data_IF_013919570376
#
_entry.id   IF_013919570376
#
_cell.length_a   1.000
_cell.length_b   1.000
_cell.length_c   1.000
_cell.angle_alpha   90.00
_cell.angle_beta   90.00
_cell.angle_gamma   90.00
#
_symmetry.space_group_name_H-M   'P 1'
#
loop_
_entity.id
_entity.type
_entity.pdbx_description
1 polymer ?
#
# COMPACT_ATOMS: atom_id res chain seq x y z
N UNK A 1 9.70 38.55 -2.22
CA UNK A 1 7.98 37.72 -2.17
C UNK A 1 8.35 38.12 -3.69
N UNK A 2 7.71 36.92 -4.41
CA UNK A 2 7.03 37.20 -6.05
C UNK A 2 5.74 37.35 -6.03
N UNK A 3 5.28 38.64 -6.20
CA UNK A 3 3.76 39.30 -6.44
C UNK A 3 2.97 38.30 -7.45
N UNK A 4 2.28 38.14 -7.29
CA UNK A 4 1.43 36.73 -7.80
C UNK A 4 0.73 37.62 -9.45
N UNK A 5 1.45 37.57 -10.44
CA UNK A 5 1.27 38.07 -11.92
C UNK A 5 2.04 38.16 -12.55
N UNK A 6 3.83 38.01 -12.52
CA UNK A 6 4.85 38.48 -13.45
C UNK A 6 5.65 37.24 -13.28
N UNK A 7 5.14 36.07 -13.38
CA UNK A 7 5.91 35.17 -13.32
C UNK A 7 6.56 34.55 -14.88
N UNK A 8 6.19 35.11 -16.14
CA UNK A 8 7.03 34.92 -17.34
C UNK A 8 8.18 35.79 -17.22
N UNK A 9 8.42 37.18 -16.66
CA UNK A 9 9.95 37.58 -16.63
C UNK A 9 10.50 37.02 -15.91
N UNK A 10 10.40 36.21 -15.07
CA UNK A 10 11.28 35.53 -13.91
C UNK A 10 12.23 34.85 -14.92
N UNK A 11 13.41 34.97 -14.48
CA UNK A 11 14.75 34.15 -14.43
C UNK A 11 14.56 32.79 -14.25
N UNK A 12 15.34 31.87 -15.26
CA UNK A 12 15.85 30.49 -14.47
C UNK A 12 16.09 29.97 -13.10
N UNK A 13 16.82 31.08 -13.03
CA UNK A 13 17.80 31.15 -11.47
C UNK A 13 16.70 31.67 -10.43
N UNK A 14 16.11 32.38 -10.56
CA UNK A 14 14.87 32.92 -9.60
C UNK A 14 13.97 31.65 -9.31
N UNK A 15 13.74 31.36 -10.54
CA UNK A 15 12.42 30.05 -10.32
C UNK A 15 13.17 28.76 -9.98
N UNK A 16 14.60 28.44 -10.17
CA UNK A 16 14.94 27.38 -9.51
C UNK A 16 15.31 27.95 -7.63
N UNK A 17 15.33 29.21 -7.13
CA UNK A 17 15.83 29.62 -6.20
C UNK A 17 14.21 29.58 -5.03
N UNK A 18 13.54 29.85 -6.15
CA UNK A 18 11.91 29.21 -5.06
C UNK A 18 11.55 28.50 -4.92
N UNK A 19 11.97 27.12 -5.88
CA UNK A 19 11.51 25.64 -5.58
C UNK A 19 12.49 25.70 -4.61
N UNK A 20 14.03 25.66 -4.65
CA UNK A 20 14.71 25.17 -3.63
C UNK A 20 14.35 25.03 -2.02
N UNK A 21 14.05 26.81 -1.88
CA UNK A 21 13.10 27.49 -0.80
C UNK A 21 12.17 26.60 -0.07
N UNK A 22 11.71 26.52 -1.33
CA UNK A 22 9.94 25.53 -0.90
C UNK A 22 10.22 24.11 -0.96
N UNK A 23 11.28 23.40 -1.34
CA UNK A 23 11.25 21.93 -0.73
C UNK A 23 10.41 21.64 -2.20
N UNK A 24 10.73 22.17 -3.55
CA UNK A 24 9.87 21.41 -4.25
C UNK A 24 10.84 20.96 -5.62
N UNK A 25 10.47 19.95 -6.13
CA UNK A 25 10.81 19.15 -7.31
C UNK A 25 11.60 20.25 -8.42
N UNK A 26 13.01 20.46 -9.01
CA UNK A 26 13.44 20.98 -9.97
C UNK A 26 13.02 20.19 -11.32
N UNK A 27 12.92 20.84 -12.54
CA UNK A 27 12.62 20.44 -13.92
C UNK A 27 13.73 21.39 -14.68
N UNK A 28 14.15 21.16 -15.74
CA UNK A 28 14.58 21.66 -16.77
C UNK A 28 14.22 22.41 -17.60
N UNK A 29 12.90 22.54 -18.16
CA UNK A 29 12.74 23.56 -18.62
C UNK A 29 11.56 24.26 -18.21
N UNK A 30 12.22 25.64 -18.24
CA UNK A 30 11.56 26.72 -17.77
C UNK A 30 10.47 27.40 -17.50
N UNK A 31 9.32 26.59 -18.23
CA UNK A 31 7.73 26.95 -18.72
C UNK A 31 7.52 25.80 -17.50
N UNK A 32 7.63 24.75 -17.17
CA UNK A 32 7.39 23.65 -16.26
C UNK A 32 8.19 24.14 -14.54
N UNK A 33 8.98 24.66 -14.55
CA UNK A 33 9.37 25.68 -13.74
C UNK A 33 8.29 26.72 -13.37
N UNK A 34 7.86 27.65 -13.83
CA UNK A 34 6.87 28.54 -13.64
C UNK A 34 5.41 28.05 -13.50
N UNK A 35 5.02 27.15 -14.15
CA UNK A 35 3.83 26.49 -13.87
C UNK A 35 3.59 25.59 -12.68
N UNK A 36 4.66 25.13 -12.13
CA UNK A 36 5.13 24.35 -10.80
C UNK A 36 5.51 25.68 -9.56
N UNK A 37 5.92 26.81 -10.30
CA UNK A 37 4.85 27.94 -9.32
C UNK A 37 4.13 28.73 -8.84
N UNK A 38 3.88 28.84 -9.94
CA UNK A 38 2.25 29.37 -10.75
C UNK A 38 0.87 28.35 -9.15
N UNK A 39 1.10 26.77 -9.51
CA UNK A 39 0.95 26.13 -9.09
C UNK A 39 0.68 25.47 -7.36
N UNK A 40 2.02 26.08 -6.72
CA UNK A 40 2.50 26.00 -5.38
C UNK A 40 1.68 27.63 -5.13
N UNK A 41 2.26 28.61 -5.85
CA UNK A 41 1.70 29.63 -5.50
C UNK A 41 -0.52 30.09 -4.97
N UNK A 42 -0.95 29.47 -5.71
CA UNK A 42 -2.27 28.98 -5.61
C UNK A 42 -2.63 27.96 -4.60
N UNK A 43 -2.14 27.05 -3.97
CA UNK A 43 -1.74 25.97 -3.31
C UNK A 43 -1.17 26.14 -2.02
N UNK A 44 -0.26 26.99 -2.05
CA UNK A 44 0.44 27.68 -0.69
C UNK A 44 -0.54 28.04 0.71
N UNK A 45 -1.55 28.74 0.60
CA UNK A 45 -2.33 29.52 1.46
C UNK A 45 -3.56 28.00 1.15
N UNK A 46 -3.17 27.72 2.54
CA UNK A 46 -4.53 26.76 2.94
C UNK A 46 -6.20 26.65 2.60
N UNK A 47 -6.13 28.19 2.74
CA UNK A 47 -7.53 28.82 2.81
C UNK A 47 -8.17 28.90 1.37
N UNK A 48 -7.26 29.30 0.53
CA UNK A 48 -7.41 29.40 -0.98
C UNK A 48 -7.53 28.01 -1.42
N UNK A 49 -6.35 27.02 -1.03
CA UNK A 49 -6.40 25.47 -1.71
C UNK A 49 -7.92 24.59 -1.24
N UNK A 50 -8.81 25.25 0.00
CA UNK A 50 -9.95 24.47 0.40
C UNK A 50 -10.52 25.04 -0.60
N UNK A 51 -10.89 26.35 -0.69
CA UNK A 51 -11.71 26.79 -1.17
C UNK A 51 -11.97 26.45 -2.65
N UNK A 52 -10.62 25.85 -3.52
CA UNK A 52 -10.61 25.27 -4.90
C UNK A 52 -11.46 24.31 -4.41
N UNK A 53 -10.55 23.20 -3.42
CA UNK A 53 -11.23 22.37 -3.38
C UNK A 53 -11.64 21.58 -2.29
N UNK A 54 -12.98 22.60 -2.08
CA UNK A 54 -13.65 22.17 -0.81
C UNK A 54 -14.22 20.94 -0.20
N UNK A 55 -13.82 20.42 1.02
CA UNK A 55 -14.11 18.73 1.56
C UNK A 55 -15.53 18.30 0.85
N UNK A 56 -16.68 19.00 0.89
CA UNK A 56 -17.73 18.33 0.52
C UNK A 56 -17.81 18.19 -1.15
N UNK A 57 -16.64 18.96 -2.50
CA UNK A 57 -17.15 18.21 -3.61
C UNK A 57 -16.14 16.66 -3.40
N UNK A 58 -15.80 16.08 -2.39
CA UNK A 58 -15.65 14.86 -2.59
C UNK A 58 -16.39 14.32 -2.15
N UNK A 59 -17.53 13.91 -2.51
CA UNK A 59 -19.09 13.03 -2.63
C UNK A 59 -19.05 11.60 -2.88
N UNK A 60 -17.96 11.16 -4.05
CA UNK A 60 -18.03 9.95 -4.61
C UNK A 60 -17.16 8.91 -4.06
N UNK A 61 -17.88 8.09 -3.15
CA UNK A 61 -17.23 7.15 -2.55
C UNK A 61 -15.89 5.80 -3.46
N UNK A 62 -14.82 6.16 -3.63
CA UNK A 62 -13.47 5.61 -4.86
C UNK A 62 -12.66 4.20 -3.94
N UNK A 63 -13.19 3.42 -2.61
CA UNK A 63 -12.44 2.77 -2.26
C UNK A 63 -12.18 1.87 -2.58
N UNK A 64 -11.23 1.17 -3.31
CA UNK A 64 -10.45 0.04 -3.83
C UNK A 64 -10.39 0.25 -5.45
N UNK A 65 -11.06 1.88 -6.00
CA UNK A 65 -11.03 2.10 -7.48
C UNK A 65 -10.80 3.64 -7.71
N UNK A 66 -9.64 3.71 -6.47
CA UNK A 66 -8.75 5.16 -6.75
C UNK A 66 -7.54 4.48 -7.83
N UNK A 67 -7.89 5.75 -8.89
CA UNK A 67 -6.88 5.19 -10.69
C UNK A 67 -6.01 6.73 -10.70
N UNK A 68 -5.38 6.53 -11.55
CA UNK A 68 -4.33 7.68 -11.75
C UNK A 68 -4.81 8.83 -12.62
N UNK A 69 -4.60 10.05 -11.98
CA UNK A 69 -5.40 11.42 -11.98
C UNK A 69 -6.43 11.77 -11.38
N UNK A 70 -7.45 10.87 -10.30
CA UNK A 70 -8.04 11.36 -9.51
C UNK A 70 -7.72 12.23 -8.08
N UNK A 71 -8.79 12.74 -8.25
CA UNK A 71 -8.48 14.16 -7.04
C UNK A 71 -9.09 13.34 -5.99
N UNK A 72 -8.49 12.81 -4.99
CA UNK A 72 -8.86 12.07 -3.67
C UNK A 72 -8.75 12.63 -2.64
N UNK A 73 -9.68 12.78 -1.87
CA UNK A 73 -9.85 12.46 0.11
C UNK A 73 -9.50 11.61 0.81
N UNK A 74 -8.73 11.25 1.41
CA UNK A 74 -8.97 10.18 2.60
C UNK A 74 -8.05 10.58 3.76
N UNK A 75 -8.20 9.79 4.53
CA UNK A 75 -8.07 9.80 6.56
C UNK A 75 -6.72 8.99 6.97
N UNK A 76 -5.72 9.41 6.95
CA UNK A 76 -4.63 8.46 7.05
C UNK A 76 -3.83 8.95 8.82
N UNK A 77 -3.88 8.02 9.19
CA UNK A 77 -3.23 7.54 10.50
C UNK A 77 -1.87 8.20 10.52
N UNK A 78 -1.58 9.07 11.60
CA UNK A 78 -0.28 8.71 11.98
C UNK A 78 -0.14 8.14 13.19
N UNK A 79 0.97 7.54 12.84
CA UNK A 79 1.86 6.80 14.52
C UNK A 79 2.46 8.00 15.62
N UNK A 80 1.44 8.16 16.73
CA UNK A 80 2.17 8.97 17.32
C UNK A 80 3.17 8.68 18.41
N UNK A 81 4.43 9.30 18.72
CA UNK A 81 5.84 8.69 19.25
C UNK A 81 5.25 8.26 20.49
N UNK A 82 5.00 7.39 21.28
CA UNK A 82 5.01 6.75 22.85
C UNK A 82 5.72 7.98 23.47
N UNK A 83 4.99 9.08 23.50
CA UNK A 83 5.01 10.38 24.78
C UNK A 83 3.41 9.65 25.37
N UNK A 84 3.84 9.37 27.41
CA UNK A 84 3.30 9.52 27.70
C UNK A 84 1.73 10.10 28.05
N UNK A 85 0.63 9.84 27.97
CA UNK A 85 -0.41 10.35 28.11
C UNK A 85 -1.96 10.25 27.33
N UNK A 86 -1.62 9.82 26.02
CA UNK A 86 -3.06 9.16 24.95
C UNK A 86 -2.85 8.39 24.10
N UNK A 87 -3.32 7.26 24.39
CA UNK A 87 -2.93 6.20 23.43
C UNK A 87 -3.80 6.31 21.91
N UNK A 88 -4.44 6.88 22.02
CA UNK A 88 -5.20 7.36 20.46
C UNK A 88 -4.45 7.46 19.39
N UNK A 89 -4.32 7.06 18.12
CA UNK A 89 -3.87 7.36 16.94
C UNK A 89 -4.00 8.87 16.94
N UNK A 90 -2.89 9.67 16.26
CA UNK A 90 -3.28 10.89 15.65
C UNK A 90 -3.72 10.74 13.75
N UNK A 91 -4.31 11.54 13.75
CA UNK A 91 -5.01 11.39 12.24
C UNK A 91 -4.48 13.08 11.59
N UNK A 92 -4.62 13.00 10.04
CA UNK A 92 -4.75 13.49 9.32
C UNK A 92 -5.66 13.61 8.38
N UNK A 93 -6.10 14.57 7.72
CA UNK A 93 -6.87 14.42 5.93
C UNK A 93 -6.19 14.98 4.91
N UNK A 94 -5.89 14.12 3.94
CA UNK A 94 -4.94 15.29 2.89
C UNK A 94 -6.07 14.83 1.75
N UNK A 95 -6.65 15.86 1.67
CA UNK A 95 -6.60 16.11 -0.02
C UNK A 95 -5.55 16.00 -1.55
N UNK A 96 -5.58 15.16 -2.33
CA UNK A 96 -4.31 15.06 -3.35
C UNK A 96 -4.86 14.55 -4.44
N UNK A 97 -3.84 14.87 -5.43
CA UNK A 97 -3.94 14.67 -7.32
C UNK A 97 -2.84 13.05 -7.17
N UNK A 98 -3.68 11.72 -7.68
CA UNK A 98 -3.38 10.87 -7.71
C UNK A 98 -2.43 10.59 -9.33
N UNK A 99 -1.04 11.14 -9.16
CA UNK A 99 -0.30 11.61 -10.30
C UNK A 99 -0.03 9.63 -10.50
N UNK A 100 0.58 8.74 -9.73
CA UNK A 100 1.36 7.42 -10.22
C UNK A 100 0.55 6.49 -9.41
N UNK A 101 0.86 5.12 -9.96
CA UNK A 101 0.61 4.14 -9.24
C UNK A 101 1.25 3.07 -9.64
N UNK A 102 1.56 2.25 -8.75
CA UNK A 102 2.16 1.25 -9.22
C UNK A 102 1.92 -0.65 -8.70
N UNK A 103 1.73 -1.31 -9.32
CA UNK A 103 1.53 -2.71 -8.85
C UNK A 103 3.30 -3.09 -8.48
N UNK A 104 3.53 -3.65 -7.47
CA UNK A 104 4.92 -4.37 -6.69
C UNK A 104 5.29 -5.89 -7.30
N UNK A 105 6.17 -5.93 -8.33
CA UNK A 105 5.95 -6.91 -9.07
C UNK A 105 6.54 -8.36 -8.38
N UNK A 106 7.35 -8.08 -7.25
CA UNK A 106 7.63 -9.12 -6.12
C UNK A 106 6.89 -9.23 -4.90
N UNK A 107 5.51 -8.19 -4.56
CA UNK A 107 4.93 -8.44 -3.66
C UNK A 107 3.97 -8.21 -3.51
N UNK A 108 3.31 -7.60 -4.93
CA UNK A 108 1.72 -7.09 -5.15
C UNK A 108 1.29 -6.08 -4.24
N UNK A 109 2.38 -4.88 -3.50
CA UNK A 109 2.29 -3.81 -3.23
C UNK A 109 1.60 -2.84 -4.08
N UNK A 110 0.06 -2.66 -4.20
CA UNK A 110 -0.30 -1.69 -4.70
C UNK A 110 -0.25 0.33 -4.21
N UNK A 111 0.76 0.90 -4.46
CA UNK A 111 1.39 1.93 -4.16
C UNK A 111 0.88 2.54 -4.85
N UNK A 112 0.63 4.04 -4.72
CA UNK A 112 0.24 5.32 -5.07
C UNK A 112 1.05 6.59 -4.91
N UNK A 113 1.21 7.32 -5.85
CA UNK A 113 2.21 9.11 -5.63
C UNK A 113 0.57 9.83 -5.60
N UNK A 114 0.66 10.13 -4.34
CA UNK A 114 -0.54 11.32 -4.27
C UNK A 114 0.38 12.47 -4.04
N UNK A 115 0.71 13.56 -5.24
CA UNK A 115 0.67 15.52 -4.93
C UNK A 115 -0.26 15.50 -3.91
N UNK A 116 -0.06 16.20 -2.53
CA UNK A 116 -0.79 16.87 -1.92
C UNK A 116 -1.31 17.92 -2.70
N UNK A 117 -2.18 18.78 -1.98
CA UNK A 117 -2.96 19.69 -2.80
C UNK A 117 -3.14 20.50 -1.19
N UNK A 118 -3.92 20.31 -0.45
CA UNK A 118 -3.66 20.43 1.04
C UNK A 118 -4.01 19.17 1.86
N UNK A 119 -3.62 19.90 3.19
CA UNK A 119 -3.87 18.78 4.45
C UNK A 119 -4.31 19.30 5.76
N UNK A 120 -4.45 18.46 6.71
CA UNK A 120 -5.15 19.38 7.76
C UNK A 120 -5.01 18.36 8.70
N UNK A 121 -5.81 18.51 10.17
CA UNK A 121 -5.33 17.42 11.40
C UNK A 121 -3.57 17.70 11.79
N UNK A 122 -3.40 16.47 12.50
CA UNK A 122 -1.81 16.08 12.83
C UNK A 122 -0.62 16.34 12.02
N UNK A 123 0.60 16.95 12.28
CA UNK A 123 1.37 16.99 11.38
C UNK A 123 0.81 16.85 9.49
N UNK A 124 0.52 18.38 9.72
CA UNK A 124 -0.02 18.58 8.02
C UNK A 124 1.01 18.53 7.00
N UNK A 125 0.74 17.69 6.00
CA UNK A 125 2.17 17.55 5.07
C UNK A 125 1.89 19.08 4.18
N UNK A 126 3.26 20.08 3.95
CA UNK A 126 3.40 20.94 2.76
C UNK A 126 2.46 20.40 1.70
N UNK A 127 1.75 21.75 0.80
CA UNK A 127 1.23 21.63 -0.44
C UNK A 127 2.31 20.96 -1.34
N UNK A 128 1.98 20.44 -2.72
CA UNK A 128 3.12 19.72 -3.34
C UNK A 128 3.60 18.86 -3.44
N UNK A 129 3.72 18.57 -1.81
CA UNK A 129 4.58 16.98 -1.87
C UNK A 129 4.08 16.04 -2.08
N UNK A 130 4.84 14.97 -2.63
CA UNK A 130 4.77 13.85 -3.31
C UNK A 130 4.67 12.74 -2.14
N UNK A 131 3.18 12.26 -1.73
CA UNK A 131 3.16 11.29 -0.42
C UNK A 131 3.24 9.92 -1.66
N UNK A 132 3.94 9.07 -0.97
CA UNK A 132 3.83 7.54 -1.07
C UNK A 132 3.05 6.80 -0.61
N UNK A 133 1.79 6.36 -0.49
CA UNK A 133 0.72 5.56 0.19
C UNK A 133 0.24 4.32 -0.63
N UNK A 134 1.01 3.30 0.42
CA UNK A 134 0.30 1.69 0.50
C UNK A 134 -1.52 1.65 0.28
N UNK A 135 -2.19 1.38 -1.28
CA UNK A 135 -3.61 1.00 -1.11
C UNK A 135 -4.14 0.72 -0.27
N UNK A 136 -3.70 -0.39 0.96
CA UNK A 136 -4.25 -0.68 1.96
C UNK A 136 -4.65 0.48 3.26
N UNK A 137 -3.42 1.17 2.79
CA UNK A 137 -3.18 2.45 3.72
C UNK A 137 -4.35 3.74 3.60
N UNK A 138 -4.27 3.69 1.76
CA UNK A 138 -4.76 4.64 1.71
C UNK A 138 -6.40 4.30 1.64
N UNK A 139 -6.85 3.40 1.40
CA UNK A 139 -8.44 2.73 1.85
C UNK A 139 -9.19 2.61 2.99
N UNK A 140 -8.41 2.62 4.14
CA UNK A 140 -8.70 2.11 5.62
C UNK A 140 -9.49 2.66 6.25
N UNK A 141 -9.55 3.83 5.99
CA UNK A 141 -10.58 5.06 6.69
C UNK A 141 -11.50 5.28 5.67
N UNK A 142 -11.87 4.68 4.31
CA UNK A 142 -12.55 4.96 3.24
C UNK A 142 -11.61 6.05 1.83
N UNK A 143 -11.73 6.33 0.75
CA UNK A 143 -11.17 7.71 -0.10
C UNK A 143 -12.58 8.07 -0.53
N UNK A 144 -12.35 8.83 -0.72
CA UNK A 144 -13.53 10.15 -1.68
C UNK A 144 -12.57 10.58 -2.88
N UNK A 145 -13.52 11.01 -3.59
CA UNK A 145 -12.85 11.70 -4.88
C UNK A 145 -14.03 12.74 -5.19
N UNK A 146 -13.33 13.21 -6.14
CA UNK A 146 -14.26 14.71 -7.02
C UNK A 146 -14.76 13.99 -8.08
N UNK A 147 -15.64 14.46 -8.43
CA UNK A 147 -16.40 13.68 -10.27
C UNK A 147 -14.94 14.17 -11.31
N UNK A 148 -15.05 13.34 -12.21
CA UNK A 148 -13.71 13.97 -13.41
C UNK A 148 -14.44 15.08 -14.36
N UNK A 149 -14.29 15.70 -14.92
CA UNK A 149 -14.99 16.44 -15.98
C UNK A 149 -15.22 15.46 -17.23
N UNK A 150 -14.83 14.43 -17.78
CA UNK A 150 -15.33 12.96 -18.59
C UNK A 150 -15.41 11.65 -17.20
N UNK A 151 -15.96 11.19 -17.19
CA UNK A 151 -16.32 10.26 -16.05
C UNK A 151 -16.19 8.89 -17.09
N UNK A 152 -16.39 8.55 -18.55
CA UNK A 152 -15.87 7.93 -19.36
C UNK A 152 -14.60 7.38 -19.24
N UNK A 153 -13.67 8.28 -19.16
CA UNK A 153 -12.46 8.56 -19.37
C UNK A 153 -11.72 7.55 -17.93
N UNK A 154 -12.36 8.28 -16.69
CA UNK A 154 -12.48 7.68 -15.69
C UNK A 154 -12.57 6.08 -15.50
N UNK A 155 -13.52 5.70 -16.56
CA UNK A 155 -13.96 4.12 -16.34
C UNK A 155 -12.85 3.63 -17.10
N UNK A 156 -12.54 4.46 -18.45
CA UNK A 156 -11.47 3.23 -19.04
C UNK A 156 -10.24 3.29 -18.23
N UNK A 157 -9.57 4.60 -17.62
CA UNK A 157 -8.83 4.12 -16.58
C UNK A 157 -8.73 3.12 -15.44
N UNK A 158 -9.86 3.12 -14.75
CA UNK A 158 -9.78 1.84 -13.95
C UNK A 158 -10.14 0.29 -14.53
N UNK A 159 -10.62 0.85 -15.72
CA UNK A 159 -10.41 -0.79 -16.21
C UNK A 159 -8.96 -1.37 -16.67
N UNK A 160 -8.30 -0.20 -17.31
CA UNK A 160 -6.83 -0.43 -17.58
C UNK A 160 -5.86 -0.63 -15.95
N UNK A 161 -6.48 -0.15 -15.15
CA UNK A 161 -5.88 -0.12 -13.77
C UNK A 161 -5.87 -1.50 -13.44
N UNK A 162 -6.80 -1.81 -13.72
CA UNK A 162 -7.25 -3.47 -13.13
C UNK A 162 -6.71 -4.60 -13.93
N UNK A 163 -7.01 -4.12 -15.30
CA UNK A 163 -6.28 -4.76 -16.30
C UNK A 163 -4.63 -5.64 -15.80
N UNK A 164 -4.16 -4.25 -15.74
CA UNK A 164 -2.80 -4.25 -15.41
C UNK A 164 -2.10 -5.19 -13.98
N UNK A 165 -3.53 -5.05 -13.19
CA UNK A 165 -3.08 -5.14 -11.94
C UNK A 165 -3.49 -7.16 -11.99
N UNK A 166 -4.32 -7.25 -12.78
CA UNK A 166 -4.66 -8.79 -13.15
C UNK A 166 -3.46 -9.42 -13.80
N UNK A 167 -2.89 -8.40 -14.35
CA UNK A 167 -1.46 -9.48 -15.29
C UNK A 167 -0.45 -9.74 -14.51
N UNK A 168 -0.04 -8.87 -13.49
CA UNK A 168 0.70 -8.78 -12.28
C UNK A 168 0.29 -9.64 -12.00
N UNK A 169 -0.82 -10.00 -11.28
CA UNK A 169 -1.62 -11.53 -10.39
C UNK A 169 -0.76 -12.12 -10.96
N UNK A 170 -1.19 -13.10 -12.48
CA UNK A 170 -1.26 -13.82 -12.91
C UNK A 170 0.54 -14.35 -13.08
N UNK A 171 1.08 -13.54 -13.28
CA UNK A 171 3.10 -13.42 -13.18
C UNK A 171 3.08 -13.61 -12.38
N UNK A 172 2.77 -13.69 -11.26
CA UNK A 172 3.00 -13.78 -9.80
C UNK A 172 3.21 -15.59 -9.17
N UNK A 173 1.61 -16.23 -9.74
CA UNK A 173 1.10 -16.93 -9.80
C UNK A 173 2.25 -18.39 -10.76
N UNK A 174 2.31 -18.19 -11.94
CA UNK A 174 3.43 -18.54 -12.31
C UNK A 174 4.76 -18.90 -11.79
N UNK A 175 5.42 -17.61 -11.28
CA UNK A 175 6.67 -17.45 -10.09
C UNK A 175 6.49 -18.39 -8.90
N UNK A 176 5.26 -18.43 -8.58
CA UNK A 176 5.11 -19.57 -7.21
C UNK A 176 4.87 -20.79 -7.93
N UNK A 177 4.20 -21.10 -8.68
CA UNK A 177 4.23 -22.41 -9.25
C UNK A 177 5.19 -23.11 -9.78
N UNK A 178 5.82 -22.66 -10.71
CA UNK A 178 7.70 -22.59 -10.90
C UNK A 178 8.22 -23.35 -10.27
N UNK A 179 8.58 -21.92 -8.97
CA UNK A 179 9.43 -22.89 -7.47
C UNK A 179 8.53 -23.48 -6.80
N UNK A 180 7.30 -23.90 -6.56
CA UNK A 180 7.10 -25.42 -6.05
C UNK A 180 7.09 -26.66 -6.61
N UNK A 181 7.05 -26.58 -8.49
CA UNK A 181 7.63 -27.34 -9.18
C UNK A 181 9.38 -27.31 -9.15
N UNK A 182 9.95 -27.01 -9.02
CA UNK A 182 11.21 -27.04 -8.63
C UNK A 182 11.75 -27.58 -7.72
N UNK A 183 11.11 -27.10 -6.26
CA UNK A 183 11.15 -27.97 -5.08
C UNK A 183 10.45 -29.23 -5.16
N UNK A 184 9.40 -29.86 -6.02
CA UNK A 184 9.38 -30.85 -5.89
C UNK A 184 10.41 -31.84 -6.72
N UNK A 185 10.92 -31.31 -7.88
CA UNK A 185 12.08 -31.81 -8.81
C UNK A 185 13.19 -32.05 -7.63
N UNK A 186 13.89 -31.34 -6.81
CA UNK A 186 14.70 -31.07 -6.14
C UNK A 186 14.73 -32.11 -4.96
N UNK A 187 13.35 -32.41 -4.42
CA UNK A 187 12.85 -33.48 -3.64
C UNK A 187 12.65 -34.51 -4.18
N UNK A 188 12.34 -35.00 -5.14
CA UNK A 188 12.60 -36.28 -5.82
C UNK A 188 14.14 -36.97 -5.97
N UNK A 189 14.68 -35.67 -6.84
CA UNK A 189 16.18 -36.02 -6.91
C UNK A 189 17.13 -36.37 -5.92
N UNK A 190 16.54 -35.31 -5.03
CA UNK A 190 17.48 -35.49 -3.11
C UNK A 190 16.39 -37.71 -2.55
N UNK A 191 15.44 -37.95 -3.06
CA UNK A 191 14.87 -39.14 -2.83
C UNK A 191 15.53 -40.28 -3.65
N UNK A 192 15.76 -39.45 -5.17
CA UNK A 192 16.84 -40.80 -5.67
C UNK A 192 17.85 -40.75 -5.47
N UNK A 193 18.87 -40.26 -4.53
CA UNK A 193 19.69 -39.80 -4.31
C UNK A 193 19.98 -40.67 -3.20
N UNK A 194 19.38 -40.19 -2.17
CA UNK A 194 19.25 -41.08 -0.96
C UNK A 194 18.93 -42.88 -0.90
N UNK A 195 18.32 -43.13 -2.26
CA UNK A 195 17.91 -44.44 -2.91
C UNK A 195 18.52 -45.19 -3.29
N UNK A 196 19.97 -44.49 -3.64
CA UNK A 196 21.39 -44.95 -4.39
C UNK A 196 22.27 -45.91 -3.61
N UNK A 197 22.25 -45.75 -2.10
CA UNK A 197 23.22 -46.49 -1.16
C UNK A 197 23.13 -48.38 -1.48
N UNK A 198 24.50 -48.40 -1.75
CA UNK A 198 24.40 -50.06 -2.06
C UNK A 198 23.91 -50.82 -1.12
N UNK A 199 23.30 -51.35 -0.93
CA UNK A 199 22.71 -52.22 0.14
C UNK A 199 23.90 -53.28 0.37
N UNK A 200 24.54 -53.43 1.10
CA UNK A 200 25.58 -54.20 1.21
C UNK A 200 25.01 -55.03 2.26
N UNK A 201 23.98 -56.05 1.93
CA UNK A 201 23.58 -57.03 2.75
C UNK A 201 24.77 -57.87 3.33
N UNK A 202 25.28 -57.88 3.89
CA UNK A 202 25.83 -58.93 4.72
C UNK A 202 25.14 -59.27 6.00
N UNK A 203 24.45 -60.98 6.63
CA UNK A 203 24.05 -61.05 7.35
C UNK A 203 25.36 -61.37 8.49
N UNK A 204 25.15 -61.62 9.33
CA UNK A 204 24.68 -62.54 9.95
C UNK A 204 23.16 -63.35 11.18
N UNK A 205 23.17 -64.42 10.93
CA UNK A 205 22.31 -65.09 12.19
C UNK A 205 22.87 -65.15 13.95
N UNK A 206 21.43 -64.86 14.40
CA UNK A 206 22.19 -65.05 16.10
C UNK A 206 20.86 -64.84 17.15
N UNK A 207 20.35 -66.12 17.41
CA UNK A 207 19.31 -66.22 18.26
C UNK A 207 19.82 -65.75 19.59
N UNK A 208 19.36 -65.33 20.22
CA UNK A 208 18.98 -65.10 21.79
C UNK A 208 18.04 -64.51 22.36
N UNK A 209 17.07 -64.53 23.46
CA UNK A 209 16.11 -64.47 24.31
C UNK A 209 16.48 -63.17 25.22
N UNK A 210 15.39 -62.92 25.96
CA UNK A 210 14.78 -62.08 27.06
C UNK A 210 15.82 -61.31 27.56
N UNK A 211 15.28 -60.42 28.53
CA UNK A 211 13.81 -59.69 28.29
C UNK A 211 13.92 -58.19 28.93
N UNK A 212 12.32 -57.51 29.03
CA UNK A 212 12.17 -56.28 29.19
C UNK A 212 12.48 -55.86 30.58
N UNK A 213 13.00 -54.22 30.84
CA UNK A 213 12.52 -54.06 32.09
C UNK A 213 11.25 -52.77 31.68
N UNK A 214 10.33 -52.96 32.56
CA UNK A 214 9.67 -52.42 33.01
C UNK A 214 9.95 -50.54 33.47
N UNK A 215 8.96 -49.57 33.85
CA UNK A 215 8.83 -48.55 34.33
C UNK A 215 9.53 -47.51 33.94
N UNK A 216 9.61 -46.23 34.00
CA UNK A 216 8.50 -45.23 34.12
C UNK A 216 7.76 -44.30 33.28
N UNK A 217 6.83 -44.12 33.74
CA UNK A 217 5.82 -42.85 33.11
C UNK A 217 6.18 -41.76 33.37
N UNK A 218 6.08 -40.54 32.60
CA UNK A 218 6.26 -39.04 32.72
C UNK A 218 5.78 -38.70 31.13
N UNK A 219 4.05 -38.24 31.24
CA UNK A 219 4.07 -36.86 30.82
C UNK A 219 4.15 -36.71 29.04
N UNK A 220 3.26 -37.47 28.46
CA UNK A 220 2.63 -36.58 27.04
C UNK A 220 1.83 -35.27 27.04
N UNK A 221 1.93 -33.99 26.36
CA UNK A 221 1.68 -32.97 26.71
C UNK A 221 0.50 -32.94 25.32
N UNK A 222 -0.81 -33.28 25.32
CA UNK A 222 -1.30 -32.68 23.91
C UNK A 222 -1.13 -31.81 23.15
N UNK A 223 -0.89 -32.30 21.81
CA UNK A 223 -1.03 -30.68 20.93
C UNK A 223 -2.78 -30.44 20.83
N UNK A 224 -2.79 -29.44 21.20
CA UNK A 224 -4.40 -28.91 20.52
C UNK A 224 -4.56 -28.32 19.42
N UNK A 225 -4.78 -28.81 18.39
CA UNK A 225 -5.23 -28.02 17.39
C UNK A 225 -6.70 -27.97 17.17
N UNK A 226 -7.46 -26.91 16.79
CA UNK A 226 -8.70 -26.72 16.32
C UNK A 226 -9.73 -26.86 16.50
N UNK A 227 -10.32 -25.75 16.08
CA UNK A 227 -12.25 -25.36 16.56
C UNK A 227 -12.60 -23.37 16.99
N UNK A 228 -12.57 -23.12 16.01
CA UNK A 228 -13.03 -21.82 15.63
C UNK A 228 -14.53 -22.10 14.56
N UNK A 229 -15.59 -22.53 15.22
CA UNK A 229 -16.68 -21.95 14.57
C UNK A 229 -17.89 -21.36 15.22
N UNK A 230 -18.23 -20.35 14.39
CA UNK A 230 -19.48 -19.85 14.17
C UNK A 230 -19.92 -18.75 15.52
N UNK A 231 -20.31 -17.51 15.19
CA UNK A 231 -21.55 -16.86 16.05
C UNK A 231 -21.63 -15.49 15.36
N UNK A 232 -22.68 -16.07 14.67
CA UNK A 232 -23.51 -14.94 13.88
C UNK A 232 -24.45 -14.87 14.74
N UNK A 233 -24.79 -13.41 15.52
CA UNK A 233 -26.15 -13.06 16.23
C UNK A 233 -26.64 -11.65 15.30
N UNK A 234 -27.65 -11.94 14.97
CA UNK A 234 -28.86 -10.68 14.43
C UNK A 234 -28.84 -9.38 14.95
N UNK A 235 -29.60 -8.38 14.60
CA UNK A 235 -29.96 -7.84 15.59
C UNK A 235 -31.36 -7.76 16.08
N UNK A 236 -31.63 -7.40 17.18
CA UNK A 236 -33.27 -7.02 17.34
C UNK A 236 -33.49 -5.08 17.37
N UNK A 237 -34.23 -4.51 16.83
CA UNK A 237 -34.57 -3.47 16.63
C UNK A 237 -35.90 -3.71 17.70
N UNK A 238 -36.66 -2.88 18.72
CA UNK A 238 -38.05 -2.41 18.77
C UNK A 238 -37.74 -1.50 19.82
N UNK A 239 -38.58 -0.23 21.00
CA UNK A 239 -39.89 0.23 19.52
C UNK A 239 -39.59 1.75 20.68
N UNK A 240 -40.13 2.73 19.95
CA UNK A 240 -41.27 3.57 19.73
C UNK A 240 -41.66 4.20 21.45
#
# INVERSE_FOLDING_TARGET
LIRTGEWSKLTIDLCKAYLRHHGLRLSDPKAELINRIQKHAELRDFTSAKRKYPRGSFCINCTGDVCRQDTVLFKQQIPQKHNNESNYPGYRLVAGRVVKESYGVKKQQHTFTVEVIWSSGMQPLPPMTQLLVKGRVLYRHKTYRQKWPNEAERVAAVVEKHARGDEARSVRLKRLENKQSGRRLESKQKRRALGKWPSTRRGPQGRSSRPLPVSSRRGKRPRSGTGWSAGYKQAKKRKV
#
